data_IF_673017065233
#
_entry.id   IF_673017065233
#
_cell.length_a   1.000
_cell.length_b   1.000
_cell.length_c   1.000
_cell.angle_alpha   90.00
_cell.angle_beta   90.00
_cell.angle_gamma   90.00
#
_symmetry.space_group_name_H-M   'P 1'
#
loop_
_entity.id
_entity.type
_entity.pdbx_description
1 polymer ?
#
# COMPACT_ATOMS: atom_id res chain seq x y z
N UNK A 1 -11.58 30.01 -21.47
CA UNK A 1 -10.34 29.22 -21.47
C UNK A 1 -9.87 27.92 -20.22
N UNK A 2 -9.68 27.50 -19.66
CA UNK A 2 -9.38 26.57 -18.60
C UNK A 2 -7.78 26.81 -18.75
N UNK A 3 -6.90 27.52 -18.37
CA UNK A 3 -5.44 27.61 -18.62
C UNK A 3 -4.94 26.17 -18.80
N UNK A 4 -4.71 25.46 -20.05
CA UNK A 4 -4.46 24.12 -20.51
C UNK A 4 -3.19 23.58 -20.24
N UNK A 5 -2.30 24.67 -19.75
CA UNK A 5 -0.99 23.84 -19.05
C UNK A 5 -0.84 23.53 -17.95
N UNK A 6 0.26 22.92 -17.51
CA UNK A 6 0.31 21.95 -16.55
C UNK A 6 1.12 22.73 -15.30
N UNK A 7 -0.26 22.96 -14.18
CA UNK A 7 0.18 23.33 -12.90
C UNK A 7 1.46 21.90 -12.88
N UNK A 8 2.83 22.58 -12.95
CA UNK A 8 4.22 21.71 -12.24
C UNK A 8 3.54 21.84 -10.73
N UNK A 9 3.28 22.75 -9.70
CA UNK A 9 3.15 23.13 -8.59
C UNK A 9 2.24 21.91 -7.56
N UNK A 10 1.29 21.64 -8.37
CA UNK A 10 0.15 20.90 -7.95
C UNK A 10 0.31 19.74 -8.75
N UNK A 11 0.83 19.60 -9.77
CA UNK A 11 1.59 18.02 -10.43
C UNK A 11 2.01 17.18 -8.90
N UNK A 12 3.31 17.90 -8.50
CA UNK A 12 4.69 17.72 -7.58
C UNK A 12 3.58 17.41 -6.43
N UNK A 13 2.98 18.33 -5.70
CA UNK A 13 2.00 18.10 -4.24
C UNK A 13 0.96 16.96 -4.78
N UNK A 14 0.45 16.45 -5.70
CA UNK A 14 -0.45 15.78 -6.00
C UNK A 14 0.29 14.05 -6.08
N UNK A 15 1.47 14.31 -6.86
CA UNK A 15 2.34 13.20 -7.07
C UNK A 15 2.62 13.18 -6.00
N UNK A 16 3.12 13.62 -5.00
CA UNK A 16 3.82 13.63 -3.44
C UNK A 16 3.05 13.06 -2.25
N UNK A 17 1.56 13.36 -2.83
CA UNK A 17 0.24 12.76 -1.75
C UNK A 17 0.64 11.36 -2.23
N UNK A 18 0.13 11.02 -3.50
CA UNK A 18 0.09 10.00 -4.04
C UNK A 18 1.22 8.88 -3.46
N UNK A 19 2.50 9.08 -3.80
CA UNK A 19 3.59 8.53 -2.90
C UNK A 19 3.77 8.22 -1.94
N UNK A 20 3.24 9.74 -1.16
CA UNK A 20 2.86 9.43 0.84
C UNK A 20 1.86 8.29 1.06
N UNK A 21 0.82 8.20 0.06
CA UNK A 21 -0.15 7.81 0.28
C UNK A 21 0.15 6.35 0.21
N UNK A 22 0.80 5.86 -0.62
CA UNK A 22 1.22 4.56 -0.92
C UNK A 22 2.35 3.84 -0.29
N UNK A 23 3.08 5.00 0.55
CA UNK A 23 4.72 4.46 1.57
C UNK A 23 3.69 4.56 2.60
N UNK A 24 3.71 3.68 2.67
CA UNK A 24 3.50 2.93 4.38
C UNK A 24 4.28 2.35 4.82
N UNK A 25 3.38 1.16 6.23
CA UNK A 25 4.91 0.05 6.72
C UNK A 25 4.95 -1.58 5.95
N UNK A 26 4.42 -0.91 4.91
CA UNK A 26 4.86 -2.33 3.79
C UNK A 26 6.06 -1.86 3.00
N UNK A 27 6.42 -0.79 2.74
CA UNK A 27 7.32 -0.19 2.44
C UNK A 27 8.54 0.32 3.49
N UNK A 28 8.25 0.53 4.62
CA UNK A 28 9.08 0.73 6.04
C UNK A 28 9.34 -0.80 6.53
N UNK A 29 8.62 -1.57 6.46
CA UNK A 29 9.13 -2.86 6.59
C UNK A 29 9.95 -3.61 5.63
N UNK A 30 9.42 -3.43 4.36
CA UNK A 30 9.90 -4.16 3.00
C UNK A 30 9.48 -5.50 3.40
N UNK A 31 8.43 -6.32 3.82
CA UNK A 31 7.63 -7.46 4.16
C UNK A 31 7.16 -7.54 2.74
N UNK A 32 6.63 -6.68 2.41
CA UNK A 32 5.60 -7.14 0.46
C UNK A 32 6.23 -7.37 -0.39
N UNK A 33 7.82 -6.17 -0.02
CA UNK A 33 8.90 -6.40 -1.06
C UNK A 33 9.69 -8.04 -1.27
N UNK A 34 9.90 -8.57 -0.28
CA UNK A 34 9.93 -10.26 -0.17
C UNK A 34 9.02 -11.27 -1.06
N UNK A 35 7.64 -11.06 -0.82
CA UNK A 35 6.94 -11.63 -0.98
C UNK A 35 6.59 -11.61 -2.86
N UNK A 36 6.30 -10.30 -3.47
CA UNK A 36 6.16 -9.99 -4.85
C UNK A 36 7.37 -9.60 -5.58
N UNK A 37 8.28 -9.41 -5.34
CA UNK A 37 9.18 -9.55 -5.82
C UNK A 37 10.85 -10.08 -5.52
N UNK A 38 11.52 -10.03 -4.16
CA UNK A 38 12.15 -10.90 -4.00
C UNK A 38 12.54 -12.48 -4.74
N UNK A 39 11.23 -12.83 -4.46
CA UNK A 39 11.13 -14.15 -4.02
C UNK A 39 10.75 -14.97 -5.54
N UNK A 40 10.95 -13.69 -6.52
CA UNK A 40 11.33 -14.52 -7.86
C UNK A 40 12.73 -14.13 -8.41
N UNK A 41 13.80 -14.17 -7.87
CA UNK A 41 14.93 -13.87 -8.44
C UNK A 41 15.09 -12.11 -9.07
N UNK A 42 16.01 -11.79 -9.42
CA UNK A 42 16.36 -10.57 -10.51
C UNK A 42 15.61 -10.35 -11.15
N UNK A 43 15.74 -11.64 -12.29
CA UNK A 43 14.96 -11.04 -13.59
C UNK A 43 13.49 -10.87 -13.42
N UNK A 44 12.88 -11.81 -12.61
CA UNK A 44 11.66 -11.73 -12.14
C UNK A 44 11.77 -10.43 -11.45
N UNK A 45 12.43 -10.90 -10.59
CA UNK A 45 11.62 -8.79 -9.86
C UNK A 45 11.59 -7.59 -11.16
N UNK A 46 12.61 -7.46 -11.31
CA UNK A 46 13.00 -6.37 -12.27
C UNK A 46 11.24 -6.63 -13.61
N UNK A 47 11.31 -7.34 -14.09
CA UNK A 47 9.66 -7.72 -14.55
C UNK A 47 9.10 -7.17 -14.34
N UNK A 48 8.65 -7.47 -12.90
CA UNK A 48 7.37 -7.56 -12.14
C UNK A 48 7.51 -5.73 -11.71
N UNK A 49 8.29 -5.31 -11.21
CA UNK A 49 8.52 -3.87 -10.88
C UNK A 49 7.94 -2.81 -12.73
N UNK A 50 8.81 -3.62 -13.30
CA UNK A 50 7.81 -2.75 -15.02
C UNK A 50 6.37 -3.32 -15.30
N UNK A 51 6.32 -4.22 -14.85
CA UNK A 51 4.44 -4.15 -15.29
C UNK A 51 3.89 -3.40 -13.76
N UNK A 52 3.91 -3.56 -13.01
CA UNK A 52 3.60 -3.05 -11.97
C UNK A 52 3.60 -1.32 -11.98
N UNK A 53 4.83 -0.74 -12.62
CA UNK A 53 5.06 0.35 -13.37
C UNK A 53 3.92 1.60 -14.24
N UNK A 54 3.65 0.21 -14.66
CA UNK A 54 2.52 0.42 -15.75
C UNK A 54 1.13 0.48 -15.49
N UNK A 55 0.65 -0.88 -14.97
CA UNK A 55 -0.80 -1.17 -14.05
C UNK A 55 -0.54 0.14 -13.22
N UNK A 56 0.13 0.27 -12.09
CA UNK A 56 -0.04 1.77 -11.41
C UNK A 56 -0.19 3.22 -12.16
N UNK A 57 0.69 3.11 -13.12
CA UNK A 57 0.18 5.09 -14.29
C UNK A 57 -0.91 4.79 -14.47
N UNK A 58 -1.42 3.61 -15.56
CA UNK A 58 -2.87 3.47 -15.89
C UNK A 58 -3.96 3.45 -14.51
N UNK A 59 -3.82 3.01 -13.62
CA UNK A 59 -4.90 3.32 -12.52
C UNK A 59 -5.27 4.78 -11.78
N UNK A 60 -3.73 4.95 -11.45
CA UNK A 60 -3.74 6.27 -10.97
C UNK A 60 -4.11 8.01 -11.96
N UNK A 61 -3.95 7.24 -12.91
CA UNK A 61 -4.05 8.65 -14.13
C UNK A 61 -5.43 8.47 -14.02
N UNK A 62 -6.80 7.56 -13.98
CA UNK A 62 -7.62 7.13 -14.84
C UNK A 62 -8.25 8.08 -13.48
N UNK A 63 -7.93 7.31 -11.89
CA UNK A 63 -8.70 7.78 -11.19
C UNK A 63 -8.41 9.27 -10.60
N UNK A 64 -7.34 9.44 -11.12
CA UNK A 64 -7.17 11.02 -10.66
C UNK A 64 -8.09 12.32 -11.83
N UNK A 65 -8.02 11.96 -13.45
CA UNK A 65 -8.36 12.15 -14.43
C UNK A 65 -10.31 11.79 -13.78
N UNK A 66 -10.44 10.89 -13.13
CA UNK A 66 -11.90 10.63 -13.44
C UNK A 66 -12.54 11.98 -11.97
N UNK A 67 -11.60 12.39 -11.13
CA UNK A 67 -12.07 13.18 -10.06
C UNK A 67 -12.23 14.67 -10.35
N UNK A 68 -11.74 14.76 -11.70
CA UNK A 68 -11.56 15.89 -12.48
C UNK A 68 -13.24 15.65 -13.30
N UNK A 69 -14.12 15.25 -13.69
CA UNK A 69 -15.15 14.83 -14.57
C UNK A 69 -16.45 14.44 -14.26
N UNK A 70 -16.18 14.10 -12.49
CA UNK A 70 -17.24 13.32 -12.28
C UNK A 70 -17.90 14.07 -10.68
N UNK A 71 -18.92 14.34 -10.14
CA UNK A 71 -19.56 14.90 -9.30
C UNK A 71 -18.58 14.39 -7.89
N UNK A 72 -19.00 15.87 -7.05
CA UNK A 72 -18.14 14.76 -5.13
C UNK A 72 -19.37 13.67 -4.78
N UNK A 73 -19.97 13.38 -5.10
CA UNK A 73 -21.19 12.02 -4.51
C UNK A 73 -19.67 11.49 -5.29
N UNK A 74 -20.11 11.04 -6.24
CA UNK A 74 -19.54 9.95 -7.48
C UNK A 74 -17.86 9.73 -7.12
N UNK A 75 -17.29 11.25 -6.66
CA UNK A 75 -15.77 11.05 -6.48
C UNK A 75 -15.84 9.98 -5.11
N UNK A 76 -16.55 9.74 -3.99
CA UNK A 76 -16.91 9.02 -2.94
C UNK A 76 -17.13 7.67 -3.06
N UNK A 77 -18.04 7.74 -4.48
CA UNK A 77 -18.54 6.33 -4.75
C UNK A 77 -18.34 5.83 -5.96
N UNK A 78 -16.97 5.98 -6.54
CA UNK A 78 -16.59 5.40 -7.82
C UNK A 78 -16.40 4.36 -8.19
N UNK A 79 -17.07 3.24 -7.60
CA UNK A 79 -16.88 1.81 -7.70
C UNK A 79 -18.80 2.16 -8.27
N UNK A 80 -19.16 2.14 -7.55
CA UNK A 80 -20.64 2.44 -7.75
C UNK A 80 -20.79 3.46 -9.27
N UNK A 81 -19.90 4.13 -9.69
CA UNK A 81 -20.05 4.99 -10.88
C UNK A 81 -19.27 3.78 -12.13
N UNK A 82 -18.82 3.01 -12.00
CA UNK A 82 -17.66 2.29 -13.13
C UNK A 82 -18.85 1.02 -13.10
N UNK A 83 -19.27 0.73 -12.17
CA UNK A 83 -19.85 -0.96 -12.53
C UNK A 83 -21.41 -0.72 -11.86
N UNK A 84 -21.80 0.38 -11.84
CA UNK A 84 -23.21 0.57 -11.40
C UNK A 84 -24.01 0.11 -9.91
N UNK A 85 -24.73 0.23 -9.10
CA UNK A 85 -25.11 0.30 -7.56
C UNK A 85 -24.73 -1.27 -7.10
N UNK A 86 -25.56 -2.46 -7.92
CA UNK A 86 -24.93 -3.67 -7.06
C UNK A 86 -23.27 -4.28 -7.43
N UNK A 87 -22.90 -4.21 -8.43
CA UNK A 87 -21.46 -4.60 -8.43
C UNK A 87 -20.33 -3.80 -7.47
N UNK A 88 -20.34 -2.41 -7.69
CA UNK A 88 -20.15 -1.58 -7.18
C UNK A 88 -20.15 -1.53 -5.81
N UNK A 89 -20.99 -1.75 -4.83
CA UNK A 89 -21.12 -2.27 -3.35
C UNK A 89 -20.52 -3.18 -3.41
N UNK A 90 -20.75 -4.25 -4.35
CA UNK A 90 -19.80 -5.26 -4.09
C UNK A 90 -18.27 -5.21 -3.76
N UNK A 91 -17.81 -4.46 -4.76
CA UNK A 91 -16.19 -4.08 -4.73
C UNK A 91 -16.19 -2.94 -3.72
N UNK A 92 -17.07 -2.27 -3.30
CA UNK A 92 -16.89 -1.59 -1.65
C UNK A 92 -16.73 -2.25 -0.68
N UNK A 93 -17.77 -2.95 -0.36
CA UNK A 93 -17.35 -4.16 0.99
C UNK A 93 -16.00 -4.91 0.81
N UNK A 94 -16.00 -5.69 -0.16
CA UNK A 94 -14.16 -6.51 -0.87
C UNK A 94 -13.28 -5.27 -0.25
N UNK A 95 -13.53 -3.98 -0.81
CA UNK A 95 -12.04 -2.95 -0.46
C UNK A 95 -11.90 -2.67 0.57
N UNK A 96 -13.55 -2.90 1.62
CA UNK A 96 -13.54 -2.40 3.42
C UNK A 96 -12.75 -3.65 4.15
N UNK A 97 -13.44 -4.76 3.54
CA UNK A 97 -12.43 -6.32 4.03
C UNK A 97 -10.94 -6.41 3.66
N UNK A 98 -10.96 -5.92 2.50
CA UNK A 98 -9.03 -5.80 2.67
C UNK A 98 -8.39 -4.53 3.44
N UNK A 99 -9.19 -3.72 3.09
CA UNK A 99 -8.67 -2.40 4.61
C UNK A 99 -8.34 -3.40 5.91
N UNK A 100 -9.72 -4.06 6.20
CA UNK A 100 -9.56 -4.67 7.42
C UNK A 100 -8.65 -6.01 7.74
N UNK A 101 -8.42 -6.62 7.06
CA UNK A 101 -7.12 -7.32 6.15
C UNK A 101 -5.83 -6.70 6.37
N UNK A 102 -5.69 -5.53 5.94
CA UNK A 102 -4.56 -4.56 6.11
C UNK A 102 -4.02 -4.14 7.23
N UNK A 103 -5.27 -4.15 8.72
CA UNK A 103 -5.09 -4.50 9.82
C UNK A 103 -4.51 -5.57 10.44
N UNK A 104 -5.10 -6.41 10.22
CA UNK A 104 -4.64 -7.62 10.63
C UNK A 104 -3.01 -7.74 10.35
N UNK A 105 -2.68 -7.63 9.13
CA UNK A 105 -0.99 -7.66 8.35
C UNK A 105 -0.24 -6.06 9.74
N UNK A 106 -0.88 -5.24 10.04
CA UNK A 106 0.15 -4.57 11.30
C UNK A 106 -0.07 -4.98 12.24
N UNK A 107 -0.89 -5.31 12.85
CA UNK A 107 -0.79 -6.01 13.94
C UNK A 107 0.55 -7.36 13.68
N UNK A 108 0.55 -8.18 12.79
CA UNK A 108 1.38 -9.32 12.65
C UNK A 108 2.94 -8.32 12.74
N UNK A 109 3.10 -7.47 11.59
CA UNK A 109 4.18 -6.92 11.26
C UNK A 109 4.96 -5.93 12.40
N UNK A 110 3.72 -5.56 13.12
CA UNK A 110 4.33 -4.79 14.72
C UNK A 110 5.30 -5.82 15.41
N UNK A 111 4.30 -7.04 16.02
CA UNK A 111 4.87 -7.98 16.59
C UNK A 111 6.10 -8.53 15.75
N UNK A 112 6.05 -8.99 15.07
CA UNK A 112 7.52 -9.67 14.29
C UNK A 112 8.74 -8.38 14.20
N UNK A 113 8.06 -7.00 13.99
CA UNK A 113 9.19 -5.57 13.86
C UNK A 113 9.67 -5.78 15.49
N UNK A 114 9.02 -6.06 16.34
CA UNK A 114 9.85 -5.77 17.45
C UNK A 114 10.09 -7.35 18.09
N UNK A 115 10.15 -8.30 17.83
CA UNK A 115 10.51 -9.37 17.55
C UNK A 115 11.81 -9.69 17.38
N UNK A 116 12.41 -9.25 16.04
CA UNK A 116 12.99 -9.14 15.32
C UNK A 116 14.21 -7.94 15.80
N UNK A 117 13.93 -7.06 16.45
CA UNK A 117 15.07 -6.16 16.84
C UNK A 117 15.30 -6.36 18.25
N UNK A 118 13.91 -6.88 19.24
CA UNK A 118 14.56 -7.04 21.19
C UNK A 118 13.73 -8.80 21.09
N UNK A 119 13.89 -9.23 19.99
CA UNK A 119 13.19 -10.48 20.67
C UNK A 119 12.73 -10.88 21.66
N UNK A 120 11.37 -10.09 21.67
CA UNK A 120 10.38 -9.99 22.05
C UNK A 120 9.19 -11.00 21.52
N UNK A 121 8.23 -12.14 22.61
CA UNK A 121 7.20 -12.41 21.75
C UNK A 121 6.56 -11.56 20.80
N UNK A 122 6.16 -12.32 19.69
CA UNK A 122 5.28 -11.07 18.34
C UNK A 122 3.67 -10.78 19.38
N UNK A 123 3.32 -11.40 19.79
CA UNK A 123 1.90 -10.75 20.43
C UNK A 123 2.12 -9.89 21.73
N UNK A 124 3.10 -9.59 22.32
CA UNK A 124 3.36 -8.43 22.74
C UNK A 124 3.54 -7.19 21.69
N UNK A 125 4.46 -7.57 20.75
CA UNK A 125 4.02 -6.33 20.26
C UNK A 125 2.70 -5.78 19.56
N UNK A 126 2.47 -6.84 19.30
CA UNK A 126 1.01 -6.88 18.45
C UNK A 126 0.23 -6.46 19.44
N UNK A 127 -0.33 -6.80 20.19
CA UNK A 127 -0.99 -6.27 21.82
C UNK A 127 -0.59 -4.27 22.50
N UNK A 128 0.82 -4.36 21.59
CA UNK A 128 0.93 -2.58 22.30
C UNK A 128 0.83 -1.76 20.72
N UNK A 129 0.44 -2.11 19.52
CA UNK A 129 0.25 -1.78 18.68
C UNK A 129 -1.77 -1.93 18.10
N UNK A 130 -2.23 -3.19 18.86
CA UNK A 130 -3.55 -3.16 18.74
C UNK A 130 -3.93 -1.86 20.10
N UNK A 131 -3.46 -1.54 21.52
CA UNK A 131 -3.88 -0.96 22.35
C UNK A 131 -3.60 0.46 21.73
N UNK A 132 -2.37 1.04 21.12
CA UNK A 132 -2.41 2.08 19.97
C UNK A 132 -3.65 2.43 19.44
N UNK A 133 -3.94 1.81 18.60
CA UNK A 133 -4.43 2.25 17.29
C UNK A 133 -5.99 1.48 17.99
N UNK A 134 -6.27 0.94 18.73
CA UNK A 134 -7.87 1.03 19.32
C UNK A 134 -7.76 2.21 20.19
N UNK A 135 -7.17 2.63 20.98
CA UNK A 135 -7.19 3.97 21.46
C UNK A 135 -7.21 5.68 21.03
N UNK A 136 -6.61 5.34 19.57
CA UNK A 136 -7.03 6.35 18.80
C UNK A 136 -8.36 6.16 17.95
N UNK A 137 -8.57 5.31 17.51
CA UNK A 137 -9.39 4.76 16.42
C UNK A 137 -10.74 4.63 17.75
N UNK A 138 -10.93 4.43 18.65
CA UNK A 138 -12.30 4.57 19.69
C UNK A 138 -12.71 6.15 20.33
N UNK A 139 -11.58 7.08 20.38
CA UNK A 139 -11.86 8.20 20.97
C UNK A 139 -11.84 9.08 19.82
N UNK A 140 -11.24 8.86 18.18
CA UNK A 140 -11.88 9.40 16.75
C UNK A 140 -10.60 9.99 16.48
N UNK A 141 -10.42 9.66 15.00
CA UNK A 141 -9.09 9.54 14.41
C UNK A 141 -9.13 10.59 13.50
N UNK A 142 -9.85 11.32 13.85
CA UNK A 142 -9.87 13.17 12.58
C UNK A 142 -8.92 13.78 14.04
N UNK A 143 -8.89 13.88 14.59
CA UNK A 143 -7.68 14.47 15.67
C UNK A 143 -6.41 14.19 15.13
N UNK A 144 -6.02 12.97 14.66
CA UNK A 144 -4.74 12.74 14.28
C UNK A 144 -4.38 12.63 13.11
N UNK A 145 -5.20 12.32 11.89
CA UNK A 145 -4.88 12.33 10.75
C UNK A 145 -4.17 13.49 9.92
N UNK A 146 -3.78 14.60 10.83
CA UNK A 146 -2.82 15.36 10.41
C UNK A 146 -1.30 14.69 10.69
N UNK A 147 -1.34 14.73 12.02
CA UNK A 147 -0.15 14.37 12.89
C UNK A 147 0.21 13.17 12.12
N UNK A 148 -0.55 12.05 11.58
CA UNK A 148 -0.54 10.46 10.83
C UNK A 148 0.35 10.81 9.60
N UNK A 149 -0.80 11.99 8.60
CA UNK A 149 -0.11 11.89 7.66
C UNK A 149 1.18 13.14 7.80
N UNK A 150 1.70 13.32 8.20
CA UNK A 150 2.85 14.49 8.93
C UNK A 150 4.38 13.31 8.51
N UNK A 151 4.00 12.40 9.32
CA UNK A 151 5.19 11.22 9.26
C UNK A 151 5.25 10.88 8.24
N UNK A 152 4.22 10.13 7.19
CA UNK A 152 4.97 9.42 6.23
C UNK A 152 5.99 9.79 5.14
N UNK A 153 6.18 11.10 4.76
CA UNK A 153 7.55 11.09 4.37
C UNK A 153 8.60 11.42 4.88
N UNK A 154 8.93 11.36 5.76
CA UNK A 154 9.85 10.92 6.68
C UNK A 154 10.29 9.72 6.72
N UNK A 155 9.14 8.68 6.89
CA UNK A 155 9.46 7.38 6.87
C UNK A 155 10.00 6.95 5.54
N UNK A 156 9.46 7.47 4.30
CA UNK A 156 9.66 7.46 2.74
C UNK A 156 11.54 7.62 2.94
N UNK A 157 11.54 8.53 2.91
CA UNK A 157 13.17 9.08 3.22
C UNK A 157 13.77 8.14 3.92
N UNK A 158 13.75 7.93 4.42
CA UNK A 158 14.53 7.18 5.70
C UNK A 158 14.31 5.62 5.12
N UNK A 159 13.67 5.04 4.80
CA UNK A 159 13.93 4.03 3.86
C UNK A 159 14.26 3.94 2.55
N UNK A 160 14.36 5.01 2.01
CA UNK A 160 15.38 5.23 0.65
C UNK A 160 16.21 5.49 1.41
N UNK A 161 16.68 6.00 1.85
CA UNK A 161 18.14 6.47 2.54
C UNK A 161 18.90 5.16 3.22
N UNK A 162 18.40 4.12 3.59
CA UNK A 162 18.71 3.05 4.44
C UNK A 162 18.58 1.98 2.52
N UNK A 163 18.17 2.09 1.55
CA UNK A 163 18.18 1.16 0.24
C UNK A 163 19.39 1.84 -0.42
N UNK A 164 19.60 2.97 -0.56
CA UNK A 164 20.78 3.37 -1.24
C UNK A 164 21.98 3.19 -0.59
N UNK A 165 21.80 3.28 0.93
CA UNK A 165 23.27 2.91 1.59
C UNK A 165 23.66 1.56 1.77
N UNK A 166 22.48 0.39 1.32
CA UNK A 166 22.89 -0.95 1.22
C UNK A 166 23.23 -1.37 0.06
N UNK A 167 22.74 -0.78 -0.56
CA UNK A 167 23.24 -0.80 -2.36
C UNK A 167 24.61 -0.63 -2.68
N UNK A 168 25.32 0.60 -1.53
CA UNK A 168 26.95 0.70 -1.48
C UNK A 168 27.61 -0.56 -0.60
N UNK A 169 27.05 -1.16 -0.91
CA UNK A 169 27.33 -2.52 0.27
C UNK A 169 26.84 -3.75 -0.47
N UNK A 170 26.19 -3.68 -1.36
CA UNK A 170 25.80 -5.09 -2.50
C UNK A 170 26.50 -6.02 -2.81
N UNK A 171 26.30 -6.92 -2.55
CA UNK A 171 27.02 -8.21 -3.43
C UNK A 171 25.82 -9.02 -4.05
N UNK A 172 25.75 -9.05 -5.15
CA UNK A 172 24.73 -9.94 -5.90
C UNK A 172 25.05 -10.94 -6.91
N UNK A 173 26.82 -11.41 -6.28
CA UNK A 173 27.61 -12.75 -6.91
C UNK A 173 26.87 -13.80 -6.54
N UNK A 174 26.19 -14.11 -4.96
CA UNK A 174 26.08 -14.97 -4.59
C UNK A 174 24.29 -15.27 -4.53
N UNK A 175 23.36 -14.22 -5.15
CA UNK A 175 21.96 -14.01 -5.70
C UNK A 175 21.71 -15.62 -5.64
N UNK A 176 21.66 -16.21 -6.77
CA UNK A 176 21.40 -17.46 -7.47
C UNK A 176 21.33 -18.43 -6.68
N UNK A 177 22.70 -18.47 -5.92
CA UNK A 177 23.26 -19.55 -4.76
C UNK A 177 22.41 -19.20 -3.57
N UNK A 178 21.98 -18.51 -2.89
CA UNK A 178 21.23 -17.84 -1.60
C UNK A 178 19.94 -17.87 -1.20
N UNK A 179 19.47 -17.30 -2.50
CA UNK A 179 17.95 -17.30 -2.67
C UNK A 179 16.96 -18.51 -2.94
N UNK A 180 17.23 -19.61 -3.31
CA UNK A 180 16.54 -20.69 -3.56
C UNK A 180 16.59 -21.63 -1.93
N UNK A 181 17.49 -21.21 -1.03
CA UNK A 181 17.81 -21.88 0.45
C UNK A 181 16.72 -20.84 0.98
N UNK A 182 16.42 -19.73 1.08
CA UNK A 182 15.42 -18.88 1.68
C UNK A 182 14.30 -19.18 2.14
N UNK A 183 13.79 -20.64 1.36
CA UNK A 183 12.19 -20.49 1.23
C UNK A 183 11.32 -19.60 1.57
N UNK A 184 11.43 -18.52 0.51
CA UNK A 184 10.97 -17.32 0.42
C UNK A 184 8.76 -17.78 0.15
N UNK A 185 7.85 -16.82 1.09
CA UNK A 185 6.88 -17.25 0.90
C UNK A 185 6.22 -16.37 -0.67
N UNK A 186 5.74 -16.86 -1.61
CA UNK A 186 5.58 -16.44 -2.78
C UNK A 186 4.20 -15.71 -2.28
N UNK A 187 3.39 -14.08 -3.10
CA UNK A 187 2.75 -14.02 -3.34
C UNK A 187 1.65 -14.26 -4.49
N UNK A 188 2.62 -14.88 -5.52
CA UNK A 188 1.91 -15.39 -6.96
C UNK A 188 2.78 -16.46 -7.39
N UNK A 189 2.37 -17.12 -7.90
CA UNK A 189 3.07 -18.63 -8.69
C UNK A 189 4.23 -18.24 -9.53
N UNK A 190 3.68 -17.22 -10.28
CA UNK A 190 4.58 -16.30 -11.25
C UNK A 190 5.27 -14.90 -11.22
N UNK A 191 6.29 -14.29 -11.63
CA UNK A 191 6.98 -12.58 -11.41
C UNK A 191 5.71 -11.75 -12.00
N UNK A 192 5.39 -12.40 -13.35
CA UNK A 192 4.44 -11.34 -13.70
C UNK A 192 3.21 -11.13 -13.29
N UNK A 193 2.40 -12.34 -12.49
CA UNK A 193 1.39 -12.11 -12.13
C UNK A 193 1.82 -11.25 -10.61
N UNK A 194 2.34 -11.58 -9.70
CA UNK A 194 3.39 -10.55 -8.58
C UNK A 194 3.25 -8.92 -9.34
N UNK A 195 3.94 -8.47 -10.45
CA UNK A 195 3.47 -7.26 -11.01
C UNK A 195 2.36 -6.81 -11.65
N UNK A 196 1.02 -7.75 -11.52
CA UNK A 196 0.07 -7.07 -12.04
C UNK A 196 -0.75 -7.05 -10.33
N UNK A 197 -1.02 -7.82 -9.40
CA UNK A 197 -1.79 -8.21 -8.50
C UNK A 197 -1.05 -7.51 -7.46
N UNK A 198 0.43 -6.98 -7.21
CA UNK A 198 1.08 -6.07 -6.35
C UNK A 198 0.22 -4.46 -6.70
N UNK A 199 -0.32 -3.83 -7.45
CA UNK A 199 -0.69 -2.71 -8.05
C UNK A 199 -2.08 -2.61 -7.40
N UNK A 200 -2.56 -3.75 -8.44
CA UNK A 200 -4.08 -3.96 -8.06
C UNK A 200 -4.74 -4.01 -6.48
N UNK A 201 -4.12 -4.80 -5.75
CA UNK A 201 -4.77 -4.54 -4.36
C UNK A 201 -4.03 -3.39 -3.45
N UNK A 202 -2.93 -2.62 -3.71
CA UNK A 202 -2.91 -1.71 -3.32
C UNK A 202 -3.76 -0.35 -3.73
N UNK A 203 -4.17 -0.01 -4.92
CA UNK A 203 -5.00 0.43 -6.10
C UNK A 203 -6.62 0.38 -5.28
N UNK A 204 -6.55 -0.69 -5.13
CA UNK A 204 -8.22 -1.03 -4.55
C UNK A 204 -8.05 -0.20 -3.00
N UNK A 205 -7.00 0.23 -2.25
CA UNK A 205 -7.19 0.63 -1.34
C UNK A 205 -7.28 1.99 -1.38
N UNK A 206 -6.83 2.49 -2.42
CA UNK A 206 -6.64 4.10 -2.29
C UNK A 206 -7.62 4.49 -3.45
N UNK A 207 -8.60 3.31 -4.38
CA UNK A 207 -9.84 3.99 -5.10
C UNK A 207 -10.64 4.78 -4.77
N UNK A 208 -11.35 4.88 -3.09
CA UNK A 208 -11.82 6.39 -2.90
C UNK A 208 -11.54 7.22 -2.97
N UNK A 209 -10.00 7.60 -2.49
CA UNK A 209 -9.51 9.03 -2.18
C UNK A 209 -8.60 9.42 -3.47
N UNK A 210 -8.58 8.68 -4.12
CA UNK A 210 -7.36 9.24 -5.58
C UNK A 210 -8.52 10.17 -6.70
N UNK A 211 -9.91 9.83 -6.54
CA UNK A 211 -10.61 10.97 -7.30
C UNK A 211 -10.98 12.10 -6.67
N UNK A 212 -11.03 11.82 -5.46
CA UNK A 212 -10.85 13.48 -4.59
C UNK A 212 -9.58 13.93 -4.61
N UNK A 213 -8.77 13.71 -4.51
CA UNK A 213 -7.72 13.93 -4.52
C UNK A 213 -7.01 14.96 -5.84
N UNK A 214 -7.86 14.08 -7.35
CA UNK A 214 -7.74 14.43 -8.61
C UNK A 214 -8.71 16.03 -8.85
N UNK A 215 -9.51 15.72 -8.11
CA UNK A 215 -10.88 16.83 -8.14
C UNK A 215 -10.40 18.11 -8.17
N UNK A 216 -9.34 18.49 -7.14
CA UNK A 216 -8.40 19.78 -6.89
C UNK A 216 -7.30 20.41 -7.61
N UNK A 217 -7.21 19.80 -8.24
CA UNK A 217 -6.29 19.80 -9.71
C UNK A 217 -6.97 21.06 -10.75
N UNK A 218 -6.49 21.93 -11.78
CA UNK A 218 -7.27 22.68 -13.10
C UNK A 218 -7.61 22.32 -13.88
N UNK A 219 -6.53 20.90 -14.37
CA UNK A 219 -7.04 20.21 -15.58
C UNK A 219 -6.42 18.88 -15.73
N UNK A 220 -6.77 18.06 -16.36
CA UNK A 220 -5.83 16.78 -16.48
C UNK A 220 -4.91 16.81 -17.45
N UNK A 221 -3.93 17.77 -17.51
CA UNK A 221 -2.73 17.13 -18.13
C UNK A 221 -2.10 17.47 -16.97
N UNK A 222 -2.67 18.13 -15.77
CA UNK A 222 -1.79 18.59 -14.51
C UNK A 222 -1.65 17.25 -13.81
N UNK A 223 -3.36 16.31 -13.28
CA UNK A 223 -3.46 15.07 -12.67
C UNK A 223 -2.38 14.05 -13.19
N UNK A 224 -2.62 14.07 -14.81
CA UNK A 224 -1.56 13.36 -15.53
C UNK A 224 -0.37 13.08 -15.47
N UNK A 225 0.22 14.37 -15.47
CA UNK A 225 1.89 14.57 -14.98
C UNK A 225 2.07 14.51 -13.07
N UNK A 226 0.57 14.61 -12.41
CA UNK A 226 1.11 14.18 -11.03
C UNK A 226 0.93 12.43 -10.91
N UNK A 227 0.01 12.16 -11.69
CA UNK A 227 0.54 10.66 -11.64
C UNK A 227 1.76 9.66 -12.32
N UNK A 228 2.27 10.27 -13.64
CA UNK A 228 3.39 9.94 -13.91
C UNK A 228 4.44 10.46 -12.90
N UNK A 229 4.10 11.81 -12.45
CA UNK A 229 5.82 12.00 -11.32
C UNK A 229 5.77 10.65 -9.90
N UNK A 230 4.47 10.90 -9.38
CA UNK A 230 4.48 9.76 -8.52
C UNK A 230 4.84 8.35 -8.41
N UNK A 231 4.06 7.85 -9.96
CA UNK A 231 4.31 6.86 -9.97
C UNK A 231 5.89 6.50 -10.37
N UNK A 232 6.32 7.01 -11.02
CA UNK A 232 7.58 6.79 -11.41
C UNK A 232 8.64 7.02 -10.35
N UNK A 233 8.60 8.26 -9.36
CA UNK A 233 9.24 8.03 -7.93
C UNK A 233 8.99 6.97 -7.22
N UNK A 234 7.79 6.56 -7.10
CA UNK A 234 7.41 5.34 -5.87
C UNK A 234 8.08 4.04 -6.74
N UNK A 235 7.92 3.85 -8.12
CA UNK A 235 8.92 2.48 -8.46
C UNK A 235 10.40 2.76 -8.28
N UNK A 236 10.80 4.02 -8.67
CA UNK A 236 12.10 3.97 -7.95
C UNK A 236 12.52 3.63 -6.61
N UNK A 237 12.08 4.23 -5.67
CA UNK A 237 12.26 3.40 -4.47
C UNK A 237 11.73 2.23 -4.63
N UNK A 238 10.54 1.66 -4.53
CA UNK A 238 10.83 0.55 -4.80
C UNK A 238 12.06 -0.41 -5.39
N UNK A 239 11.89 0.05 -6.47
CA UNK A 239 13.49 -0.93 -7.19
C UNK A 239 14.75 -0.71 -6.00
N UNK A 240 15.23 0.35 -5.51
CA UNK A 240 15.94 0.69 -4.36
C UNK A 240 15.83 -0.07 -3.51
N UNK A 241 15.11 -0.20 -3.08
CA UNK A 241 15.03 -1.51 -1.95
C UNK A 241 15.13 -2.96 -2.18
N UNK A 242 14.15 -3.31 -3.42
CA UNK A 242 14.31 -4.89 -3.70
C UNK A 242 15.77 -4.80 -4.05
N UNK A 243 16.37 -4.29 -4.51
CA UNK A 243 17.85 -4.15 -5.05
C UNK A 243 18.73 -4.72 -4.25
N UNK A 244 18.49 -3.55 -3.08
CA UNK A 244 19.33 -3.48 -1.77
C UNK A 244 19.06 -4.57 -1.32
N UNK A 245 17.90 -5.43 -1.15
CA UNK A 245 17.68 -6.76 -0.37
C UNK A 245 18.47 -7.54 -1.28
N UNK A 246 18.32 -7.94 -2.52
CA UNK A 246 18.89 -8.63 -3.47
C UNK A 246 20.78 -8.86 -2.88
N UNK A 247 21.36 -7.43 -2.66
CA UNK A 247 22.72 -7.68 -2.77
C UNK A 247 23.07 -8.00 -1.49
N UNK A 248 22.09 -8.31 -0.20
CA UNK A 248 22.65 -8.01 1.05
C UNK A 248 21.73 -9.54 1.54
N UNK A 249 21.56 -10.19 0.58
CA UNK A 249 20.51 -12.00 0.96
C UNK A 249 21.69 -12.43 1.94
N UNK A 250 22.78 -12.17 2.73
CA UNK A 250 23.32 -12.97 3.70
C UNK A 250 22.77 -12.43 5.04
N UNK A 251 22.84 -10.82 4.66
CA UNK A 251 22.73 -10.34 6.07
C UNK A 251 20.73 -10.19 6.43
N UNK A 252 19.94 -10.21 5.40
CA UNK A 252 18.70 -10.40 5.53
C UNK A 252 18.37 -11.65 5.80
N UNK A 253 18.80 -12.48 5.33
CA UNK A 253 18.93 -13.97 5.90
C UNK A 253 17.37 -14.27 5.75
N UNK A 254 16.85 -15.03 7.08
CA UNK A 254 15.56 -15.04 6.85
C UNK A 254 14.67 -14.70 7.26
N UNK A 255 14.85 -12.98 7.57
CA UNK A 255 14.18 -11.89 8.08
C UNK A 255 13.00 -11.99 7.70
N UNK A 256 11.97 -11.25 8.03
CA UNK A 256 10.63 -10.80 8.12
C UNK A 256 10.40 -9.29 7.21
N UNK A 257 10.91 -8.80 8.25
CA UNK A 257 11.12 -7.29 8.42
C UNK A 257 12.54 -6.89 7.62
N UNK A 258 13.01 -6.81 6.44
CA UNK A 258 14.42 -6.76 5.72
C UNK A 258 14.75 -5.76 5.80
N UNK A 259 14.13 -4.64 5.99
CA UNK A 259 14.58 -3.22 5.70
C UNK A 259 15.44 -2.86 7.06
N UNK A 260 14.29 -3.79 8.62
CA UNK A 260 15.23 -3.77 9.67
C UNK A 260 16.77 -4.37 9.89
N UNK A 261 16.95 -5.11 9.31
CA UNK A 261 17.99 -5.73 8.81
C UNK A 261 19.10 -5.14 7.84
N UNK A 262 18.25 -4.57 7.03
CA UNK A 262 19.71 -3.39 5.76
C UNK A 262 19.70 -2.10 7.12
N UNK A 263 19.01 -1.76 7.67
CA UNK A 263 19.25 -0.70 8.52
C UNK A 263 20.59 -1.03 9.29
N UNK A 264 20.99 -2.44 9.59
CA UNK A 264 21.71 -2.95 10.66
C UNK A 264 22.83 -2.55 10.32
N UNK A 265 23.09 -2.16 8.81
CA UNK A 265 24.48 -2.37 8.29
C UNK A 265 25.13 -0.61 8.21
N UNK A 266 23.83 0.48 8.67
CA UNK A 266 24.24 1.52 9.60
C UNK A 266 24.72 1.60 10.87
N UNK A 267 24.79 0.44 11.53
CA UNK A 267 25.20 0.46 13.09
C UNK A 267 23.92 0.26 14.24
N UNK A 268 24.34 0.31 15.12
CA UNK A 268 23.33 -0.02 15.95
C UNK A 268 22.43 1.04 16.32
N UNK A 269 22.86 2.31 16.28
CA UNK A 269 21.91 3.43 16.95
C UNK A 269 20.97 3.36 15.76
N UNK A 270 21.58 3.90 14.71
CA UNK A 270 20.54 3.79 13.28
C UNK A 270 19.68 2.47 13.21
N UNK A 271 19.85 1.21 13.23
CA UNK A 271 19.27 0.51 13.36
C UNK A 271 17.79 0.46 14.33
N UNK A 272 18.62 1.26 15.57
CA UNK A 272 17.36 1.59 16.97
C UNK A 272 16.17 2.45 16.69
N UNK A 273 16.90 3.40 15.87
CA UNK A 273 15.76 4.49 14.98
C UNK A 273 15.45 4.28 14.04
N UNK A 274 15.44 3.38 13.58
CA UNK A 274 14.63 2.54 12.12
C UNK A 274 13.65 1.72 12.70
N UNK A 275 13.73 0.73 13.80
CA UNK A 275 12.71 -0.03 14.48
C UNK A 275 11.43 1.41 15.00
N UNK A 276 11.76 2.16 15.49
CA UNK A 276 10.83 3.05 15.87
C UNK A 276 10.43 3.66 14.50
N UNK A 277 10.57 4.19 14.07
CA UNK A 277 10.01 4.75 12.88
C UNK A 277 9.27 3.97 11.71
N UNK A 278 9.55 2.26 11.45
CA UNK A 278 9.17 1.37 11.15
C UNK A 278 7.71 0.98 12.24
N UNK A 279 7.23 1.07 13.56
CA UNK A 279 6.45 0.84 14.50
C UNK A 279 5.20 2.63 14.40
N UNK A 280 6.45 3.28 13.91
CA UNK A 280 5.89 4.58 13.62
C UNK A 280 4.39 4.05 12.43
N UNK A 281 5.38 3.86 11.25
CA UNK A 281 5.08 3.73 10.20
C UNK A 281 3.62 2.62 10.40
N UNK A 282 4.02 1.40 10.76
CA UNK A 282 2.85 0.65 11.39
C UNK A 282 1.70 1.14 11.82
N UNK A 283 2.02 2.06 12.79
CA UNK A 283 1.02 2.85 13.59
C UNK A 283 0.30 3.75 12.74
N UNK A 284 0.92 4.44 11.48
CA UNK A 284 0.05 5.65 10.95
C UNK A 284 -0.52 4.72 9.82
N UNK A 285 -0.54 3.58 9.41
CA UNK A 285 -1.15 2.58 8.66
C UNK A 285 -2.29 1.76 9.42
N UNK A 286 -2.18 1.50 10.31
CA UNK A 286 -2.80 0.63 11.66
C UNK A 286 -4.40 1.36 11.50
N UNK A 287 -4.22 2.80 12.18
CA UNK A 287 -5.31 3.56 12.66
C UNK A 287 -6.16 3.82 11.47
N UNK A 288 -5.95 4.17 10.84
CA UNK A 288 -6.87 4.68 9.26
C UNK A 288 -7.36 3.22 8.67
N UNK A 289 -6.72 1.99 8.90
CA UNK A 289 -7.02 1.11 8.10
C UNK A 289 -7.91 0.21 9.01
N UNK A 290 -8.05 0.71 10.55
CA UNK A 290 -9.23 0.02 11.06
C UNK A 290 -10.18 0.83 11.35
N UNK A 291 -10.22 1.94 11.09
CA UNK A 291 -11.07 3.13 10.82
C UNK A 291 -11.64 2.72 10.09
N UNK A 292 -11.36 2.90 8.72
CA UNK A 292 -12.04 2.54 7.42
C UNK A 292 -12.91 1.34 7.32
N UNK A 293 -12.78 0.33 8.06
CA UNK A 293 -13.44 -1.07 8.09
C UNK A 293 -14.26 -0.74 9.08
N UNK A 294 -14.38 -0.01 10.03
CA UNK A 294 -15.52 -0.18 11.04
C UNK A 294 -15.99 0.90 10.69
N UNK A 295 -15.88 1.89 10.20
CA UNK A 295 -16.84 2.89 9.70
C UNK A 295 -17.85 2.32 8.74
N UNK A 296 -16.98 1.38 7.52
CA UNK A 296 -18.40 0.75 6.72
C UNK A 296 -19.35 0.51 7.65
N UNK A 297 -18.99 -0.88 8.69
CA UNK A 297 -20.12 -1.34 9.55
C UNK A 297 -20.86 -0.40 9.67
N UNK A 298 -20.35 0.30 10.25
CA UNK A 298 -21.79 1.56 10.75
C UNK A 298 -21.13 3.04 10.80
N UNK A 299 -21.84 4.25 10.07
CA UNK A 299 -20.86 5.43 10.17
C UNK A 299 -20.95 6.13 11.82
N UNK A 300 -22.18 5.37 12.13
CA UNK A 300 -21.95 6.39 13.90
C UNK A 300 -20.77 5.42 15.10
N UNK A 301 -19.98 6.34 15.03
CA UNK A 301 -18.47 6.21 15.48
C UNK A 301 -18.53 6.24 17.31
N UNK A 302 -19.69 6.33 17.75
CA UNK A 302 -20.36 6.33 19.08
C UNK A 302 -21.08 5.51 19.62
N UNK A 303 -21.67 4.37 18.50
CA UNK A 303 -22.31 3.12 18.69
C UNK A 303 -21.91 1.85 19.24
N UNK A 304 -22.43 1.22 19.95
CA UNK A 304 -22.11 -0.28 20.40
C UNK A 304 -21.66 -0.92 19.58
N UNK A 305 -22.38 -1.41 18.32
CA UNK A 305 -22.06 -1.83 16.85
C UNK A 305 -20.61 -1.37 16.21
N UNK A 306 -19.76 0.35 16.74
CA UNK A 306 -18.29 0.86 15.74
C UNK A 306 -17.65 0.20 16.93
N UNK A 307 -17.49 0.21 17.97
CA UNK A 307 -17.16 -0.42 19.73
C UNK A 307 -16.92 -2.03 19.24
N UNK A 308 -17.83 -2.76 19.06
CA UNK A 308 -17.78 -4.16 18.60
C UNK A 308 -17.16 -4.45 17.66
N UNK A 309 -16.81 -3.90 16.38
CA UNK A 309 -16.35 -3.60 15.34
C UNK A 309 -15.01 -3.90 15.60
N UNK A 310 -14.44 -2.47 16.48
CA UNK A 310 -13.11 -2.31 16.58
C UNK A 310 -12.52 -3.73 17.16
N UNK A 311 -13.19 -3.62 18.57
CA UNK A 311 -13.13 -4.88 19.64
C UNK A 311 -12.75 -6.44 18.53
N UNK A 312 -13.86 -6.65 17.43
CA UNK A 312 -13.43 -8.21 17.10
C UNK A 312 -12.61 -8.04 15.96
N UNK A 313 -12.36 -6.74 15.23
CA UNK A 313 -11.51 -6.63 14.13
C UNK A 313 -9.86 -6.91 14.58
N UNK A 314 -9.77 -6.26 16.00
CA UNK A 314 -8.39 -6.22 17.08
C UNK A 314 -8.48 -8.24 17.73
N UNK A 315 -9.12 -8.77 17.78
CA UNK A 315 -9.38 -10.11 18.41
C UNK A 315 -8.64 -10.95 17.29
N UNK A 316 -9.43 -10.55 16.25
CA UNK A 316 -8.96 -11.17 14.88
C UNK A 316 -7.90 -11.33 14.29
N UNK A 317 -7.15 -9.61 14.42
CA UNK A 317 -5.91 -9.24 14.18
C UNK A 317 -5.01 -10.29 15.28
N UNK A 318 -5.10 -10.20 16.61
CA UNK A 318 -4.10 -11.16 17.07
C UNK A 318 -4.12 -12.52 17.23
N UNK A 319 -5.17 -13.24 16.97
CA UNK A 319 -5.92 -14.60 16.17
C UNK A 319 -4.44 -14.29 14.90
N UNK A 320 -4.47 -13.68 14.08
CA UNK A 320 -3.63 -13.94 12.89
C UNK A 320 -1.86 -13.77 13.28
N UNK A 321 -1.78 -13.06 13.93
CA UNK A 321 -0.58 -12.81 15.01
C UNK A 321 -0.02 -14.25 15.37
N UNK A 322 -0.78 -15.10 15.70
CA UNK A 322 -0.46 -16.58 16.73
C UNK A 322 -0.29 -17.16 15.35
N UNK A 323 -1.04 -16.83 14.52
CA UNK A 323 -1.83 -18.30 13.78
C UNK A 323 -0.38 -18.56 12.31
N UNK A 324 -0.21 -17.09 11.95
CA UNK A 324 0.31 -16.93 10.53
C UNK A 324 1.45 -16.43 11.14
N UNK A 325 2.86 -16.50 9.85
CA UNK A 325 4.06 -15.86 9.85
C UNK A 325 3.44 -14.59 9.06
N UNK A 326 4.03 -13.09 9.24
CA UNK A 326 3.71 -11.69 8.31
C UNK A 326 4.06 -11.82 7.21
N UNK A 327 4.72 -12.86 6.63
CA UNK A 327 4.62 -13.08 4.77
C UNK A 327 3.27 -13.84 4.41
N UNK A 328 3.19 -14.89 5.23
CA UNK A 328 1.90 -15.75 5.18
C UNK A 328 0.65 -14.90 4.99
N UNK A 329 0.09 -13.89 5.71
CA UNK A 329 -0.88 -13.17 5.63
C UNK A 329 -0.28 -12.49 4.29
N UNK A 330 0.48 -11.41 4.41
CA UNK A 330 1.11 -10.72 3.10
C UNK A 330 0.12 -11.97 1.51
N UNK A 331 0.70 -12.69 1.90
CA UNK A 331 0.48 -13.87 0.73
C UNK A 331 -0.69 -13.90 -0.01
N UNK A 332 -1.88 -14.14 1.22
CA UNK A 332 -2.69 -14.67 1.14
C UNK A 332 -4.18 -13.18 1.07
N UNK A 333 -3.78 -12.58 1.61
CA UNK A 333 -4.73 -10.94 1.33
C UNK A 333 -4.21 -10.26 0.81
N UNK A 334 -3.26 -10.04 0.48
CA UNK A 334 -2.36 -9.64 -0.52
C UNK A 334 -2.68 -9.80 -2.12
N UNK A 335 -2.80 -11.08 -2.41
CA UNK A 335 -2.93 -11.75 -3.68
C UNK A 335 -4.68 -12.19 -3.89
N UNK A 336 -5.25 -12.63 -3.15
CA UNK A 336 -7.17 -12.13 -3.29
C UNK A 336 -6.96 -11.06 -4.09
N UNK A 337 -6.61 -10.06 -2.99
CA UNK A 337 -7.29 -8.65 -3.62
C UNK A 337 -6.50 -8.22 -4.76
N UNK A 338 -5.36 -8.71 -5.14
CA UNK A 338 -4.32 -8.26 -6.26
C UNK A 338 -5.29 -8.78 -7.60
N UNK A 339 -5.57 -10.17 -7.78
CA UNK A 339 -6.67 -10.97 -8.39
C UNK A 339 -7.91 -10.08 -8.80
N UNK A 340 -8.84 -9.48 -7.76
CA UNK A 340 -10.13 -8.57 -7.35
C UNK A 340 -9.39 -7.71 -8.12
N UNK A 341 -8.45 -7.17 -7.57
CA UNK A 341 -8.22 -5.68 -7.93
C UNK A 341 -7.99 -5.37 -9.54
N UNK A 342 -7.51 -6.54 -10.42
CA UNK A 342 -7.01 -6.48 -11.39
C UNK A 342 -8.68 -6.65 -12.37
N UNK A 343 -9.78 -7.32 -12.05
CA UNK A 343 -10.85 -7.23 -12.23
C UNK A 343 -11.84 -6.20 -12.75
N UNK A 344 -11.02 -5.04 -11.22
CA UNK A 344 -11.76 -4.25 -11.04
C UNK A 344 -11.26 -2.90 -12.13
N UNK A 345 -9.64 -3.20 -12.42
CA UNK A 345 -8.54 -2.90 -13.48
C UNK A 345 -9.79 -2.31 -14.84
N UNK A 346 -9.82 -4.00 -15.22
CA UNK A 346 -10.49 -4.20 -16.63
C UNK A 346 -11.68 -3.93 -16.55
N UNK A 347 -12.62 -3.65 -15.66
CA UNK A 347 -13.76 -3.53 -15.65
C UNK A 347 -13.95 -1.91 -15.66
N UNK A 348 -13.29 -1.03 -15.44
CA UNK A 348 -13.08 0.70 -15.46
C UNK A 348 -12.86 0.57 -16.55
N UNK A 349 -11.82 0.00 -17.47
CA UNK A 349 -11.16 0.13 -18.56
C UNK A 349 -12.33 0.12 -19.47
N UNK A 350 -13.12 -0.77 -19.77
CA UNK A 350 -14.39 -1.25 -20.28
C UNK A 350 -15.36 -0.22 -20.20
N UNK A 351 -15.57 -0.17 -18.85
CA UNK A 351 -16.86 1.15 -18.66
C UNK A 351 -16.39 2.70 -19.33
N UNK A 352 -15.10 2.61 -19.22
CA UNK A 352 -14.66 3.86 -19.65
C UNK A 352 -14.89 3.94 -21.22
N UNK A 353 -14.53 2.80 -21.99
CA UNK A 353 -14.49 2.64 -23.83
C UNK A 353 -15.82 2.67 -23.58
N UNK A 354 -16.99 1.92 -23.13
CA UNK A 354 -18.30 2.00 -23.15
C UNK A 354 -19.12 3.11 -23.34
N UNK A 355 -18.93 3.77 -22.28
CA UNK A 355 -19.19 5.44 -22.08
C UNK A 355 -18.88 6.32 -23.11
N UNK A 356 -17.49 6.10 -23.48
CA UNK A 356 -17.08 6.76 -24.70
C UNK A 356 -17.70 6.81 -25.88
N UNK A 357 -18.31 5.14 -26.51
CA UNK A 357 -18.71 4.98 -27.26
C UNK A 357 -20.07 5.32 -27.25
N UNK A 358 -21.01 5.80 -26.06
CA UNK A 358 -22.40 6.00 -26.11
C UNK A 358 -22.26 7.49 -26.29
N UNK A 359 -21.63 8.39 -25.70
CA UNK A 359 -21.41 9.85 -25.72
C UNK A 359 -20.79 10.14 -27.46
N UNK A 360 -20.07 8.96 -28.14
CA UNK A 360 -19.67 9.62 -30.01
C UNK A 360 -21.13 9.42 -30.43
N UNK A 361 -21.81 8.30 -29.84
CA UNK A 361 -23.30 8.21 -30.34
C UNK A 361 -24.27 9.41 -30.95
N UNK A 362 -24.33 9.48 -29.28
CA UNK A 362 -25.10 10.93 -28.96
C UNK A 362 -24.93 11.93 -29.87
N UNK A 363 -23.86 12.26 -30.11
CA UNK A 363 -23.27 13.43 -30.99
C UNK A 363 -23.16 13.48 -32.43
N UNK A 364 -23.52 12.26 -32.29
CA UNK A 364 -23.87 12.10 -34.09
C UNK A 364 -25.49 11.61 -34.53
N UNK A 365 -26.09 11.34 -33.32
CA UNK A 365 -27.82 11.92 -33.42
C UNK A 365 -28.20 13.48 -33.49
#
# INVERSE_FOLDING_TARGET
>A
MQNNKIDWKRAIILGGAFMATCIGSGFATGSEFLSFFVAHGIPGAAGAIAISLIIYFLFTKELFNKGQEVSEADQHNILAYYFGKIAGEVFDWFSAILVGGCYLIMLNGAGTTLNQYLDWDPLIGACLMAAASVITVWFGLRKLTDIIGSIGPFIALFSVIIGVVALTKADFSNVDTVLPTMELSKASPTWWLCGIAYPCFAMMTLTPALPSMGASAINKKTTTAAAVFGVIFFHAAIAIIVFAIFGNLDIVGTAQVPNLALSGLLGPVAQGIFVVMIILAIYTTACPMMWGFCRKITTNEKSAKYRIAIIALTVLGMIGTRLFRLGDLINVIYSISGYVGAVVLVGILISNIIRKNKAKSAAAE
#
